data_IF_445659711183
#
_entry.id   IF_445659711183
#
_cell.length_a   1.000
_cell.length_b   1.000
_cell.length_c   1.000
_cell.angle_alpha   90.00
_cell.angle_beta   90.00
_cell.angle_gamma   90.00
#
_symmetry.space_group_name_H-M   'P 1'
#
loop_
_entity.id
_entity.type
_entity.pdbx_description
1 polymer ?
#
# COMPACT_ATOMS: atom_id res chain seq x y z
N UNK A 1 0.89 -2.07 -18.07
CA UNK A 1 1.92 -1.10 -16.97
C UNK A 1 1.14 -0.78 -16.26
N UNK A 2 1.55 0.01 -15.06
CA UNK A 2 0.74 0.15 -13.97
C UNK A 2 0.66 1.79 -13.03
N UNK A 3 -0.27 2.30 -12.69
CA UNK A 3 0.32 3.72 -11.69
C UNK A 3 -0.30 3.12 -10.08
N UNK A 4 1.35 4.04 -9.21
CA UNK A 4 0.71 3.96 -7.94
C UNK A 4 0.36 4.91 -6.74
N UNK A 5 -0.91 5.60 -6.35
CA UNK A 5 -1.06 6.67 -6.17
C UNK A 5 -1.21 6.40 -4.43
N UNK A 6 -1.20 7.00 -3.97
CA UNK A 6 -1.28 7.17 -2.08
C UNK A 6 -1.65 8.15 -1.44
N UNK A 7 -2.69 7.67 -0.31
CA UNK A 7 -3.76 8.03 0.39
C UNK A 7 -3.35 9.21 1.68
N UNK A 8 -1.82 10.18 1.03
CA UNK A 8 -1.81 11.05 1.71
C UNK A 8 -2.16 12.38 1.19
N UNK A 9 -2.55 13.88 2.13
CA UNK A 9 -2.60 14.61 1.78
C UNK A 9 -1.97 15.67 0.88
N UNK A 10 -1.83 16.23 -0.10
CA UNK A 10 -1.33 16.94 -1.12
C UNK A 10 -0.64 18.35 -0.07
N UNK A 11 0.32 19.02 -0.19
CA UNK A 11 1.64 18.05 -1.21
C UNK A 11 1.87 16.48 -0.58
N UNK A 12 2.69 15.86 -0.96
CA UNK A 12 3.27 14.59 -1.01
C UNK A 12 4.56 14.98 0.25
N UNK A 13 4.45 14.14 1.16
CA UNK A 13 5.72 13.88 1.91
C UNK A 13 6.60 12.51 1.90
N UNK A 14 7.84 12.23 1.86
CA UNK A 14 8.09 11.15 2.40
C UNK A 14 7.66 10.47 3.67
N UNK A 15 7.67 9.09 3.22
CA UNK A 15 7.29 8.46 4.39
C UNK A 15 8.43 8.16 5.45
N UNK A 16 9.40 8.89 5.23
CA UNK A 16 10.73 8.73 6.39
C UNK A 16 10.69 10.03 7.33
N UNK A 17 9.88 11.12 6.63
CA UNK A 17 9.97 12.16 7.13
C UNK A 17 9.10 12.64 7.91
N UNK A 18 9.28 12.91 9.65
CA UNK A 18 8.71 13.62 10.47
C UNK A 18 7.52 12.86 11.10
N UNK A 19 6.42 13.52 11.84
CA UNK A 19 5.88 12.71 12.80
C UNK A 19 4.61 12.25 11.37
N UNK A 20 3.24 12.44 12.58
CA UNK A 20 1.89 11.85 11.82
C UNK A 20 1.65 12.81 10.82
N UNK A 21 1.69 12.14 9.24
CA UNK A 21 1.29 12.80 8.41
C UNK A 21 -0.34 12.62 8.22
N UNK A 22 -0.95 13.93 8.04
CA UNK A 22 -2.86 13.76 7.44
C UNK A 22 -2.82 12.89 6.05
N UNK A 23 -3.40 11.64 6.68
CA UNK A 23 -3.93 11.08 5.48
C UNK A 23 -4.90 12.07 4.78
N UNK A 24 -5.21 11.39 3.80
CA UNK A 24 -6.38 12.06 2.65
C UNK A 24 -8.04 11.34 3.46
N UNK A 25 -8.62 12.02 3.30
CA UNK A 25 -10.02 11.26 3.58
C UNK A 25 -10.58 10.14 2.62
N UNK A 26 -11.09 9.01 3.17
CA UNK A 26 -11.51 7.41 2.78
C UNK A 26 -12.27 7.97 1.40
N UNK A 27 -13.09 8.33 1.60
CA UNK A 27 -14.02 9.14 0.20
C UNK A 27 -13.80 9.68 -0.39
N UNK A 28 -12.61 10.52 -0.13
CA UNK A 28 -12.12 11.35 -1.39
C UNK A 28 -11.10 11.17 -2.14
N UNK A 29 -9.98 9.52 -1.31
CA UNK A 29 -9.53 8.91 -1.85
C UNK A 29 -10.02 8.40 -2.70
N UNK A 30 -11.40 7.68 -2.14
CA UNK A 30 -11.71 7.09 -2.97
C UNK A 30 -12.08 7.33 -4.52
N UNK A 31 -13.09 8.39 -4.37
CA UNK A 31 -12.91 9.66 -5.82
C UNK A 31 -11.91 9.50 -6.43
N UNK A 32 -10.50 9.79 -6.17
CA UNK A 32 -9.64 9.68 -6.63
C UNK A 32 -9.55 8.49 -7.66
N UNK A 33 -9.67 7.24 -7.43
CA UNK A 33 -9.40 5.88 -7.62
C UNK A 33 -10.23 5.86 -9.06
N UNK A 34 -11.42 5.94 -8.27
CA UNK A 34 -13.31 6.05 -9.25
C UNK A 34 -12.40 6.95 -10.47
N UNK A 35 -12.57 8.38 -10.34
CA UNK A 35 -11.96 9.25 -11.20
C UNK A 35 -10.97 8.74 -12.44
N UNK A 36 -9.80 7.86 -11.88
CA UNK A 36 -8.50 7.24 -12.93
C UNK A 36 -9.50 5.81 -13.85
N UNK A 37 -10.13 5.05 -13.02
CA UNK A 37 -10.64 4.02 -13.48
C UNK A 37 -11.93 4.18 -14.97
N UNK A 38 -12.42 5.78 -14.17
CA UNK A 38 -13.63 5.91 -15.30
C UNK A 38 -12.67 6.55 -16.68
N UNK A 39 -11.38 6.77 -16.54
CA UNK A 39 -10.75 7.78 -17.58
C UNK A 39 -10.38 6.56 -18.48
N UNK A 40 -9.25 5.62 -17.81
CA UNK A 40 -8.40 4.75 -18.05
C UNK A 40 -9.02 3.18 -18.61
N UNK A 41 -10.06 2.82 -17.74
CA UNK A 41 -10.84 1.46 -18.17
C UNK A 41 -9.76 0.32 -16.86
N UNK A 42 -10.03 -0.79 -18.06
CA UNK A 42 -8.77 -2.15 -17.96
C UNK A 42 -7.09 -1.97 -18.62
N UNK A 43 -7.28 -0.62 -19.12
CA UNK A 43 -5.68 -0.50 -20.02
C UNK A 43 -4.66 -0.35 -19.02
N UNK A 44 -4.61 0.12 -17.47
CA UNK A 44 -4.03 0.45 -16.68
C UNK A 44 -4.12 0.06 -15.66
N UNK A 45 -3.38 -0.90 -15.09
CA UNK A 45 -3.71 -1.11 -13.47
C UNK A 45 -3.22 0.00 -12.58
N UNK A 46 -4.04 -0.20 -11.36
CA UNK A 46 -4.52 0.97 -10.70
C UNK A 46 -3.93 -0.10 -9.22
N UNK A 47 -3.05 0.60 -8.58
CA UNK A 47 -2.52 0.03 -7.28
C UNK A 47 -2.36 1.48 -6.51
N UNK A 48 -3.40 1.05 -5.15
CA UNK A 48 -3.87 1.83 -4.14
C UNK A 48 -2.58 1.67 -2.85
N UNK A 49 -1.73 2.70 -2.91
CA UNK A 49 -0.99 2.39 -1.52
C UNK A 49 -1.91 3.25 -0.03
N UNK A 50 -1.57 1.98 0.78
CA UNK A 50 -2.37 2.52 2.06
C UNK A 50 -0.73 3.18 3.47
N UNK A 51 -0.94 4.26 3.39
CA UNK A 51 -0.13 4.89 4.31
C UNK A 51 -0.37 4.50 5.35
N UNK A 52 -2.05 4.08 6.41
CA UNK A 52 -2.21 4.11 7.53
C UNK A 52 -0.94 3.80 8.74
N UNK A 53 -0.85 2.94 8.62
CA UNK A 53 0.77 1.89 9.26
C UNK A 53 2.13 3.47 9.42
N UNK A 54 2.38 3.72 8.03
CA UNK A 54 3.77 4.67 8.12
C UNK A 54 2.77 6.04 8.97
N UNK A 55 1.54 6.76 8.92
CA UNK A 55 1.17 7.56 9.58
C UNK A 55 0.77 7.14 10.72
N UNK A 56 0.92 6.02 11.28
CA UNK A 56 0.86 5.77 13.00
C UNK A 56 -0.93 5.05 13.17
N UNK A 57 -1.34 5.16 12.10
CA UNK A 57 -2.59 4.22 12.66
C UNK A 57 -2.37 3.12 12.80
N UNK A 58 -3.58 2.15 13.23
CA UNK A 58 -3.51 0.90 13.62
C UNK A 58 -3.92 -0.08 12.02
N UNK A 59 -3.83 -1.48 12.40
CA UNK A 59 -4.32 -2.49 11.70
C UNK A 59 -5.59 -2.38 11.37
N UNK A 60 -6.97 -2.18 12.01
CA UNK A 60 -8.13 -1.75 11.61
C UNK A 60 -8.23 -0.54 10.76
N UNK A 61 -7.47 0.35 10.58
CA UNK A 61 -7.59 1.36 9.85
C UNK A 61 -7.17 1.20 8.29
N UNK A 62 -6.23 0.69 8.38
CA UNK A 62 -5.41 0.25 7.49
C UNK A 62 -6.18 -0.75 6.10
N UNK A 63 -7.14 -1.70 6.90
CA UNK A 63 -7.90 -2.40 6.85
C UNK A 63 -9.23 -2.05 6.11
N UNK A 64 -9.63 -0.95 6.88
CA UNK A 64 -10.88 -0.02 6.57
C UNK A 64 -10.67 0.43 5.05
N UNK A 65 -9.24 1.10 5.22
CA UNK A 65 -9.28 1.67 3.67
C UNK A 65 -8.93 1.03 2.32
N UNK A 66 -8.36 -0.51 2.60
CA UNK A 66 -7.79 -1.74 1.93
C UNK A 66 -9.36 -2.39 1.15
N UNK A 67 -10.29 -1.84 2.11
CA UNK A 67 -11.49 -2.65 1.32
C UNK A 67 -12.46 -1.00 0.58
N UNK A 68 -12.27 0.30 0.97
CA UNK A 68 -12.92 0.95 0.32
C UNK A 68 -12.43 1.61 -0.80
N UNK A 69 -10.95 1.20 -1.13
CA UNK A 69 -9.91 1.87 -2.11
C UNK A 69 -9.94 0.61 -3.10
N UNK A 70 -10.12 -1.07 -2.45
CA UNK A 70 -11.18 -1.85 -3.34
C UNK A 70 -12.10 -1.80 -4.07
N UNK A 71 -12.99 -1.58 -3.00
CA UNK A 71 -14.70 -1.21 -4.06
C UNK A 71 -14.28 0.10 -5.01
N UNK A 72 -13.40 0.99 -4.59
CA UNK A 72 -13.38 2.31 -5.31
C UNK A 72 -12.22 1.74 -6.62
N UNK A 73 -12.53 0.58 -7.06
CA UNK A 73 -11.90 -0.03 -8.52
C UNK A 73 -10.45 -0.15 -8.67
N UNK A 74 -9.54 -0.33 -7.35
CA UNK A 74 -8.15 -0.76 -7.48
C UNK A 74 -8.32 -2.22 -7.73
N UNK A 75 -7.04 -2.02 -8.14
CA UNK A 75 -6.47 -3.23 -9.06
C UNK A 75 -5.83 -4.15 -8.03
N UNK A 76 -4.84 -3.45 -7.32
CA UNK A 76 -3.82 -3.98 -6.25
C UNK A 76 -3.60 -2.95 -5.13
N UNK A 77 -3.51 -3.44 -3.98
CA UNK A 77 -3.37 -3.00 -2.57
C UNK A 77 -1.96 -2.71 -2.14
N UNK A 78 -1.31 -1.94 -2.26
CA UNK A 78 0.52 -1.79 -1.94
C UNK A 78 0.11 -0.94 -0.05
N UNK A 79 0.41 -2.14 0.75
CA UNK A 79 0.67 -2.01 1.88
C UNK A 79 2.23 -1.66 2.58
N UNK A 80 2.33 -0.44 3.25
CA UNK A 80 3.54 0.00 3.73
C UNK A 80 3.88 0.02 5.06
N UNK A 81 4.75 -0.23 5.48
CA UNK A 81 5.15 0.13 6.96
C UNK A 81 6.59 0.20 7.00
N UNK A 82 7.04 1.24 8.05
CA UNK A 82 8.19 1.86 8.61
C UNK A 82 8.68 0.70 9.54
N UNK A 83 8.38 -0.25 10.20
CA UNK A 83 9.34 -0.98 11.16
C UNK A 83 10.03 -1.87 10.55
N UNK A 84 11.23 -2.41 11.36
CA UNK A 84 12.11 -3.29 10.78
C UNK A 84 12.14 -4.63 10.83
N UNK A 85 10.83 -4.97 11.23
CA UNK A 85 10.33 -6.22 11.19
C UNK A 85 8.91 -6.48 10.12
N UNK A 86 8.39 -7.33 9.45
CA UNK A 86 7.74 -7.72 8.61
C UNK A 86 6.00 -8.28 9.31
N UNK A 87 5.85 -7.95 11.02
CA UNK A 87 4.82 -8.26 11.37
C UNK A 87 3.80 -8.06 10.98
N UNK A 88 3.63 -6.34 10.26
CA UNK A 88 2.40 -5.68 10.18
C UNK A 88 2.11 -6.16 8.80
N UNK A 89 3.19 -5.88 7.77
CA UNK A 89 2.55 -6.77 6.15
C UNK A 89 2.32 -7.99 6.73
N UNK A 90 2.59 -9.13 7.32
CA UNK A 90 2.24 -10.64 7.44
C UNK A 90 1.10 -10.44 8.35
N UNK A 91 0.39 -9.78 9.09
CA UNK A 91 -0.76 -9.24 10.03
C UNK A 91 -1.75 -9.31 8.83
N UNK A 92 -1.56 -7.78 8.26
CA UNK A 92 -2.02 -7.39 7.13
C UNK A 92 -2.93 -8.16 6.07
N UNK A 93 -1.62 -8.69 5.53
CA UNK A 93 -2.08 -10.09 4.73
C UNK A 93 -2.86 -11.40 5.17
N UNK A 94 -2.84 -11.55 6.61
CA UNK A 94 -3.55 -12.50 7.02
C UNK A 94 -5.06 -12.27 7.52
N UNK A 95 -5.21 -11.17 7.30
CA UNK A 95 -6.45 -10.28 7.73
C UNK A 95 -7.48 -9.58 6.38
N UNK A 96 -6.72 -9.63 5.40
CA UNK A 96 -6.99 -9.06 4.03
C UNK A 96 -7.84 -10.48 3.29
N UNK A 97 -7.97 -11.19 3.69
CA UNK A 97 -8.86 -12.93 2.97
C UNK A 97 -8.23 -12.70 1.19
N UNK A 98 -7.15 -12.24 1.00
CA UNK A 98 -7.26 -12.35 -0.41
C UNK A 98 -7.71 -12.00 -1.30
N UNK A 99 -8.45 -10.55 -1.14
CA UNK A 99 -9.31 -9.89 -1.90
C UNK A 99 -8.89 -9.42 -2.98
N UNK A 100 -7.67 -8.69 -2.97
CA UNK A 100 -7.17 -7.99 -4.63
C UNK A 100 -5.52 -8.58 -3.81
N UNK A 101 -4.83 -8.30 -4.84
CA UNK A 101 -3.08 -9.08 -4.90
C UNK A 101 -2.13 -7.76 -3.98
N UNK A 102 -1.98 -8.10 -3.18
CA UNK A 102 -0.62 -7.60 -1.91
C UNK A 102 0.58 -7.32 -2.85
N UNK A 103 1.03 -6.05 -2.81
CA UNK A 103 2.00 -5.24 -3.19
C UNK A 103 2.55 -5.11 -1.93
N UNK A 104 3.69 -5.05 -1.59
CA UNK A 104 4.91 -4.56 -0.57
C UNK A 104 6.65 -4.23 -1.52
N UNK A 105 7.17 -3.51 0.08
CA UNK A 105 8.14 -2.42 -0.41
C UNK A 105 8.90 -2.65 0.75
N UNK A 106 9.89 -4.14 0.94
CA UNK A 106 10.70 -4.19 2.05
C UNK A 106 11.93 -3.68 2.56
N UNK A 107 11.98 -2.41 1.82
CA UNK A 107 13.29 -1.37 2.42
C UNK A 107 13.75 -1.42 3.94
N UNK A 108 12.61 -1.61 4.68
CA UNK A 108 12.94 -1.42 6.43
C UNK A 108 13.20 -2.87 6.65
N UNK A 109 12.68 -4.19 6.15
CA UNK A 109 12.36 -5.39 6.99
C UNK A 109 12.91 -6.52 5.86
N UNK A 110 13.88 -5.94 5.09
CA UNK A 110 15.21 -6.35 4.29
C UNK A 110 15.60 -8.14 4.86
N UNK A 111 15.39 -8.35 6.09
CA UNK A 111 15.84 -9.35 6.73
C UNK A 111 15.03 -10.32 6.36
N UNK A 112 13.65 -10.36 6.04
CA UNK A 112 12.81 -11.14 6.07
C UNK A 112 12.92 -12.33 5.28
N UNK A 113 12.72 -13.29 5.50
CA UNK A 113 13.16 -14.42 4.39
C UNK A 113 11.78 -13.97 2.85
N UNK A 114 12.10 -14.42 2.02
CA UNK A 114 11.25 -14.45 1.08
C UNK A 114 9.89 -15.15 0.74
N UNK A 115 10.72 -16.54 1.69
CA UNK A 115 9.44 -17.84 1.62
C UNK A 115 8.41 -17.24 2.14
N UNK A 116 8.53 -16.54 3.46
CA UNK A 116 7.21 -15.72 4.28
C UNK A 116 6.64 -15.05 3.44
N UNK A 117 6.77 -14.67 2.94
CA UNK A 117 5.83 -13.22 1.68
C UNK A 117 5.20 -14.77 0.64
N UNK A 118 5.50 -15.30 0.28
CA UNK A 118 4.97 -16.66 -0.32
C UNK A 118 3.94 -17.02 0.08
N UNK A 119 4.31 -18.14 1.16
CA UNK A 119 3.72 -18.04 2.26
C UNK A 119 2.72 -17.30 2.93
N UNK A 120 2.87 -16.23 2.97
CA UNK A 120 1.47 -15.50 3.37
C UNK A 120 0.66 -14.41 2.16
N UNK A 121 1.00 -15.40 0.90
CA UNK A 121 0.23 -14.89 -0.36
C UNK A 121 0.93 -13.56 -0.79
N UNK A 122 1.61 -12.84 -0.34
CA UNK A 122 2.18 -11.67 -0.98
C UNK A 122 2.11 -11.92 -2.65
N UNK A 123 1.69 -10.92 -3.62
CA UNK A 123 1.97 -11.24 -4.65
C UNK A 123 3.30 -10.57 -5.53
N UNK A 124 3.44 -9.48 -4.94
CA UNK A 124 4.43 -8.67 -5.53
C UNK A 124 5.49 -7.92 -4.13
N UNK A 125 6.73 -8.00 -4.97
CA UNK A 125 7.69 -7.44 -3.61
C UNK A 125 8.51 -6.25 -4.87
N UNK A 126 8.85 -4.96 -4.17
CA UNK A 126 9.35 -3.77 -5.03
C UNK A 126 10.66 -3.48 -3.98
N UNK A 127 11.53 -3.55 -4.95
CA UNK A 127 12.95 -3.24 -4.62
C UNK A 127 13.43 -1.75 -4.62
N UNK A 128 12.73 -1.02 -3.93
CA UNK A 128 12.37 0.45 -4.54
C UNK A 128 13.94 1.47 -4.84
N UNK A 129 15.11 1.28 -4.34
CA UNK A 129 15.49 2.06 -4.43
C UNK A 129 16.89 1.80 -4.32
N UNK A 130 17.28 0.32 -4.34
CA UNK A 130 18.84 -0.47 -4.09
C UNK A 130 19.94 -0.46 -5.27
N UNK A 131 19.53 0.19 -6.56
CA UNK A 131 20.63 0.52 -7.81
C UNK A 131 20.64 2.21 -7.57
N UNK A 132 20.18 2.80 -7.27
CA UNK A 132 20.62 3.96 -6.99
C UNK A 132 21.54 4.18 -5.85
N UNK A 133 21.75 3.11 -5.15
CA UNK A 133 22.56 3.21 -3.91
C UNK A 133 23.94 2.62 -4.20
N UNK A 134 24.17 1.33 -5.33
CA UNK A 134 25.08 0.68 -5.22
C UNK A 134 26.45 1.82 -5.77
#
# INVERSE_FOLDING_TARGET
AGVCVEDKGFPKMNSFVGGRHPLADTGEFSGRLRAVKDAVGDDLVLVARIEALIAGHGMDEALARAHAYAEAGADAILIHSRKSVADEILGFAAAWQNRLPVVIVPTKYYRTPVSAYREAGISTVIWGNHMMRA
#
